data_IF_500762397300
#
_entry.id   IF_500762397300
#
_cell.length_a   1.000
_cell.length_b   1.000
_cell.length_c   1.000
_cell.angle_alpha   90.00
_cell.angle_beta   90.00
_cell.angle_gamma   90.00
#
_symmetry.space_group_name_H-M   'P 1'
#
loop_
_entity.id
_entity.type
_entity.pdbx_description
1 polymer ?
#
# COMPACT_ATOMS: atom_id res chain seq x y z
N UNK A 1 12.11 12.86 17.42
CA UNK A 1 10.55 12.05 16.88
C UNK A 1 9.69 12.43 17.03
N UNK A 2 9.51 13.55 17.72
CA UNK A 2 8.50 14.58 18.33
C UNK A 2 8.40 15.60 16.96
N UNK A 3 8.75 16.20 16.69
CA UNK A 3 8.90 16.95 15.37
C UNK A 3 8.24 16.46 14.24
N UNK A 4 9.24 15.04 13.91
CA UNK A 4 8.19 14.56 12.62
C UNK A 4 7.00 14.00 12.71
N UNK A 5 6.33 13.35 14.01
CA UNK A 5 5.04 13.24 14.23
C UNK A 5 4.08 14.75 13.94
N UNK A 6 4.30 15.51 14.44
CA UNK A 6 3.66 17.05 14.28
C UNK A 6 3.99 17.51 12.74
N UNK A 7 4.50 16.92 12.20
CA UNK A 7 4.74 17.20 10.58
C UNK A 7 4.11 16.82 9.54
N UNK A 8 3.90 15.27 10.26
CA UNK A 8 2.61 14.26 9.83
C UNK A 8 1.13 14.80 10.02
N UNK A 9 1.08 14.87 11.57
CA UNK A 9 -0.17 15.31 11.53
C UNK A 9 -1.12 16.59 10.58
N UNK A 10 -0.09 17.69 10.66
CA UNK A 10 -0.53 19.25 9.91
C UNK A 10 -0.76 18.51 8.55
N UNK A 11 0.37 17.67 7.63
CA UNK A 11 -0.07 16.86 6.38
C UNK A 11 -1.40 16.29 6.08
N UNK A 12 -1.63 15.46 6.99
CA UNK A 12 -2.75 14.51 6.66
C UNK A 12 -4.03 15.49 7.29
N UNK A 13 -3.95 16.56 8.13
CA UNK A 13 -5.34 17.53 8.34
C UNK A 13 -5.84 18.41 7.28
N UNK A 14 -4.51 18.42 6.60
CA UNK A 14 -4.58 19.64 5.18
C UNK A 14 -5.47 17.97 4.43
N UNK A 15 -5.18 17.34 3.98
CA UNK A 15 -5.32 16.19 2.74
C UNK A 15 -7.30 15.52 3.30
N UNK A 16 -7.20 15.45 4.58
CA UNK A 16 -8.60 15.51 5.19
C UNK A 16 -9.40 16.59 4.66
N UNK A 17 -9.24 18.32 4.86
CA UNK A 17 -9.45 19.20 4.29
C UNK A 17 -10.03 19.24 2.87
N UNK A 18 -8.89 19.22 2.62
CA UNK A 18 -8.84 18.75 0.96
C UNK A 18 -10.17 17.81 0.53
N UNK A 19 -9.99 16.28 1.01
CA UNK A 19 -10.88 14.95 0.73
C UNK A 19 -12.35 15.63 1.36
N UNK A 20 -12.67 16.08 2.53
CA UNK A 20 -13.97 16.24 2.49
C UNK A 20 -14.75 17.19 1.91
N UNK A 21 -13.98 18.17 0.98
CA UNK A 21 -14.11 19.19 0.54
C UNK A 21 -15.09 18.87 -0.73
N UNK A 22 -13.86 17.86 -1.48
CA UNK A 22 -13.86 17.59 -2.43
C UNK A 22 -15.27 16.16 -2.66
N UNK A 23 -15.01 15.41 -1.67
CA UNK A 23 -15.57 14.47 -1.19
C UNK A 23 -15.07 13.01 -1.83
N UNK A 24 -13.58 13.74 -2.84
CA UNK A 24 -12.24 12.64 -3.21
C UNK A 24 -11.33 13.03 -2.88
N UNK A 25 -10.11 12.08 -3.14
CA UNK A 25 -8.87 11.98 -2.55
C UNK A 25 -8.05 11.74 -3.69
N UNK A 26 -7.45 12.49 -4.56
CA UNK A 26 -6.57 11.93 -5.68
C UNK A 26 -5.29 11.27 -5.35
N UNK A 27 -4.53 10.01 -5.83
CA UNK A 27 -3.75 9.28 -5.39
C UNK A 27 -2.38 10.21 -5.64
N UNK A 28 -2.22 11.16 -6.69
CA UNK A 28 -0.99 12.48 -6.19
C UNK A 28 -1.17 13.16 -5.62
N UNK A 29 -2.15 13.94 -4.81
CA UNK A 29 -2.99 14.67 -3.75
C UNK A 29 -1.89 13.85 -2.42
N UNK A 30 -1.88 12.48 -2.40
CA UNK A 30 -1.17 11.73 -1.35
C UNK A 30 0.23 11.55 -1.56
N UNK A 31 0.60 11.53 -3.31
CA UNK A 31 2.12 11.47 -3.17
C UNK A 31 2.79 12.60 -2.93
N UNK A 32 2.40 14.22 -3.16
CA UNK A 32 2.47 15.40 -3.26
C UNK A 32 2.69 15.46 -1.59
N UNK A 33 2.23 14.82 -1.01
CA UNK A 33 1.83 15.62 0.75
C UNK A 33 2.78 14.16 1.58
N UNK A 34 2.85 12.66 0.99
CA UNK A 34 3.97 11.97 1.22
C UNK A 34 4.52 11.46 0.59
N UNK A 35 5.91 12.40 -0.35
CA UNK A 35 6.44 11.55 -1.40
C UNK A 35 7.44 10.71 -1.07
N UNK A 36 7.77 10.38 -0.05
CA UNK A 36 8.49 9.05 1.15
C UNK A 36 7.36 8.43 1.79
N UNK A 37 6.52 8.58 1.40
CA UNK A 37 5.66 7.28 1.87
C UNK A 37 5.91 5.72 2.56
N UNK A 38 6.90 5.68 1.62
CA UNK A 38 7.51 4.29 1.73
C UNK A 38 8.34 4.33 3.29
N UNK A 39 8.78 5.19 3.74
CA UNK A 39 9.65 5.29 5.01
C UNK A 39 8.74 5.59 6.36
N UNK A 40 7.49 5.97 5.99
CA UNK A 40 6.62 6.05 7.18
C UNK A 40 5.11 5.12 7.14
N UNK A 41 5.22 4.05 7.02
CA UNK A 41 3.87 3.04 7.02
C UNK A 41 2.99 3.40 8.07
N UNK A 42 3.07 3.75 9.46
CA UNK A 42 2.55 4.33 10.33
C UNK A 42 1.51 5.12 10.14
N UNK A 43 2.10 6.57 9.33
CA UNK A 43 1.73 7.60 9.05
C UNK A 43 0.59 7.55 8.09
N UNK A 44 1.13 6.96 6.73
CA UNK A 44 0.18 6.74 5.52
C UNK A 44 -1.08 5.71 6.08
N UNK A 45 -1.17 4.61 7.04
CA UNK A 45 -2.06 3.42 7.36
C UNK A 45 -2.80 4.45 8.71
N UNK A 46 -2.74 5.82 8.78
CA UNK A 46 -3.37 6.48 9.97
C UNK A 46 -3.94 7.41 9.16
N UNK A 47 -3.36 8.04 8.56
CA UNK A 47 -4.10 8.25 7.06
C UNK A 47 -5.35 7.84 5.91
N UNK A 48 -4.70 6.86 5.82
CA UNK A 48 -5.94 5.76 5.24
C UNK A 48 -7.17 5.40 6.29
N UNK A 49 -6.97 4.66 7.57
CA UNK A 49 -8.07 4.74 8.21
C UNK A 49 -8.52 6.13 8.58
N UNK A 50 -8.52 7.34 8.68
CA UNK A 50 -8.51 8.56 8.57
C UNK A 50 -10.06 8.86 7.67
N UNK A 51 -8.98 8.32 6.18
CA UNK A 51 -10.22 8.55 4.99
C UNK A 51 -10.93 7.60 4.53
N UNK A 52 -10.76 6.41 4.78
CA UNK A 52 -12.19 5.36 5.29
C UNK A 52 -13.19 5.73 6.80
N UNK A 53 -12.75 6.35 7.77
CA UNK A 53 -13.63 6.74 8.58
C UNK A 53 -14.45 7.80 7.99
N UNK A 54 -14.07 9.06 7.40
CA UNK A 54 -14.40 9.83 7.01
C UNK A 54 -14.87 9.65 5.76
N UNK A 55 -15.17 8.40 4.99
CA UNK A 55 -16.21 8.04 3.82
C UNK A 55 -15.17 8.45 2.58
N UNK A 56 -14.03 9.05 2.59
CA UNK A 56 -13.63 10.01 1.61
C UNK A 56 -12.94 8.95 0.50
N UNK A 57 -13.42 8.97 -0.58
CA UNK A 57 -12.90 7.92 -1.60
C UNK A 57 -11.24 8.77 -2.25
N UNK A 58 -10.17 7.56 -2.42
CA UNK A 58 -8.89 7.78 -3.03
C UNK A 58 -9.10 7.03 -4.46
N UNK A 59 -9.25 8.25 -5.38
CA UNK A 59 -9.28 7.71 -6.96
C UNK A 59 -8.07 8.07 -7.62
N UNK A 60 -8.30 7.50 -8.48
CA UNK A 60 -7.26 7.40 -9.77
C UNK A 60 -7.12 8.26 -10.38
N UNK A 61 -5.80 8.98 -11.62
CA UNK A 61 -5.88 9.78 -12.19
C UNK A 61 -7.11 9.46 -13.61
N UNK A 62 -7.49 8.59 -13.89
CA UNK A 62 -8.39 8.63 -14.46
C UNK A 62 -9.58 8.74 -14.49
N UNK A 63 -10.37 8.63 -13.45
CA UNK A 63 -11.20 8.67 -13.01
C UNK A 63 -11.99 9.58 -13.00
N UNK A 64 -11.57 10.89 -13.00
CA UNK A 64 -11.80 12.06 -13.08
C UNK A 64 -11.93 12.71 -13.79
N UNK A 65 -12.53 11.99 -15.41
CA UNK A 65 -12.45 12.67 -16.92
C UNK A 65 -14.10 12.06 -16.93
N UNK A 66 -14.94 11.70 -16.51
CA UNK A 66 -16.46 11.30 -17.15
C UNK A 66 -15.97 10.32 -18.14
N UNK A 67 -15.10 9.28 -18.16
CA UNK A 67 -16.06 8.46 -18.24
C UNK A 67 -16.63 7.55 -17.34
N UNK A 68 -17.65 6.90 -17.06
CA UNK A 68 -18.35 6.66 -16.43
C UNK A 68 -17.95 5.40 -15.01
N UNK A 69 -18.08 5.63 -14.09
CA UNK A 69 -17.48 4.63 -13.39
C UNK A 69 -18.18 3.07 -13.91
N UNK A 70 -17.49 2.13 -14.44
CA UNK A 70 -17.53 0.27 -13.84
C UNK A 70 -17.31 0.43 -12.59
N UNK A 71 -18.20 0.59 -11.92
CA UNK A 71 -18.70 0.05 -10.18
C UNK A 71 -18.31 -1.81 -10.76
N UNK A 72 -18.14 -1.83 -9.44
CA UNK A 72 -17.63 -1.51 -7.79
C UNK A 72 -16.79 -1.64 -7.33
N UNK A 73 -16.59 -0.35 -6.27
CA UNK A 73 -15.55 -0.77 -5.18
C UNK A 73 -14.84 -2.29 -4.78
N UNK A 74 -13.92 -2.24 -4.42
CA UNK A 74 -13.23 -3.62 -4.26
C UNK A 74 -13.41 -4.82 -3.32
N UNK A 75 -15.10 -4.81 -2.56
CA UNK A 75 -15.60 -5.49 -2.19
C UNK A 75 -15.87 -6.93 -3.12
N UNK A 76 -15.85 -6.37 -4.12
CA UNK A 76 -16.49 -7.70 -5.30
C UNK A 76 -15.28 -8.15 -6.58
N UNK A 77 -13.86 -7.61 -5.81
CA UNK A 77 -12.59 -8.20 -6.76
C UNK A 77 -12.58 -9.62 -6.30
N UNK A 78 -12.83 -10.13 -5.44
CA UNK A 78 -13.33 -11.61 -5.09
C UNK A 78 -13.50 -12.24 -6.08
N UNK A 79 -14.04 -12.04 -7.50
CA UNK A 79 -13.77 -12.72 -8.99
C UNK A 79 -12.92 -12.02 -9.70
N UNK A 80 -11.64 -12.75 -9.58
CA UNK A 80 -10.51 -12.01 -10.44
C UNK A 80 -10.62 -12.88 -11.82
N UNK A 81 -10.64 -12.14 -12.96
CA UNK A 81 -10.52 -12.77 -14.06
C UNK A 81 -9.57 -14.19 -14.48
N UNK A 82 -10.48 -15.30 -14.96
CA UNK A 82 -9.74 -16.01 -15.27
C UNK A 82 -8.41 -15.64 -16.04
N UNK A 83 -6.89 -16.39 -16.47
CA UNK A 83 -5.80 -16.02 -17.11
C UNK A 83 -6.22 -15.66 -18.99
N UNK A 84 -7.16 -16.89 -18.89
CA UNK A 84 -8.13 -16.64 -20.34
C UNK A 84 -8.64 -14.89 -20.25
N UNK A 85 -9.48 -14.81 -19.56
CA UNK A 85 -10.24 -13.70 -19.81
C UNK A 85 -9.24 -12.11 -19.24
N UNK A 86 -8.23 -12.69 -18.62
CA UNK A 86 -7.18 -11.41 -18.81
C UNK A 86 -6.32 -11.28 -19.89
N UNK A 87 -6.28 -12.13 -20.90
CA UNK A 87 -5.77 -12.05 -22.44
C UNK A 87 -7.17 -11.15 -23.08
N UNK A 88 -7.24 -10.12 -23.57
CA UNK A 88 -8.28 -9.73 -24.08
C UNK A 88 -7.57 -9.43 -25.72
N UNK A 89 -8.26 -9.09 -26.82
CA UNK A 89 -7.63 -9.14 -28.07
C UNK A 89 -7.02 -8.52 -28.56
N UNK A 90 -6.77 -7.10 -27.50
CA UNK A 90 -5.68 -6.21 -27.19
C UNK A 90 -4.12 -6.44 -27.07
N UNK A 91 -4.02 -7.79 -26.61
CA UNK A 91 -2.74 -7.93 -26.31
C UNK A 91 -2.11 -8.67 -27.31
N UNK A 92 -1.15 -7.93 -28.55
CA UNK A 92 -0.74 -8.91 -29.46
C UNK A 92 0.78 -9.40 -29.25
N UNK A 93 1.34 -9.17 -27.71
CA UNK A 93 2.29 -9.67 -27.00
C UNK A 93 2.48 -10.99 -26.03
N UNK A 94 3.36 -11.88 -26.88
CA UNK A 94 2.98 -13.28 -26.81
C UNK A 94 4.54 -13.46 -25.10
N UNK A 95 5.00 -12.39 -24.35
CA UNK A 95 5.17 -12.33 -23.39
C UNK A 95 4.53 -12.26 -22.15
N UNK A 96 3.94 -11.42 -22.45
CA UNK A 96 2.31 -11.19 -21.60
C UNK A 96 1.81 -12.59 -21.27
N UNK A 97 1.23 -12.86 -22.45
CA UNK A 97 0.21 -14.23 -22.62
C UNK A 97 1.06 -15.49 -21.74
N UNK A 98 2.20 -15.18 -21.93
CA UNK A 98 3.36 -16.77 -21.06
C UNK A 98 2.95 -16.07 -19.33
N UNK A 99 3.35 -14.98 -18.92
CA UNK A 99 3.14 -14.40 -17.62
C UNK A 99 1.99 -14.74 -17.13
N UNK A 100 0.66 -14.39 -18.31
CA UNK A 100 -0.78 -14.16 -17.52
C UNK A 100 -0.91 -15.93 -17.19
N UNK A 101 -0.49 -16.64 -17.93
CA UNK A 101 -0.42 -18.55 -17.81
C UNK A 101 0.53 -18.27 -16.55
N UNK A 102 1.16 -18.18 -16.34
CA UNK A 102 2.03 -18.51 -15.30
C UNK A 102 1.44 -18.64 -13.96
N UNK A 103 0.99 -16.60 -14.08
CA UNK A 103 0.35 -16.64 -12.53
C UNK A 103 -0.67 -16.72 -11.65
N UNK A 104 -1.74 -17.36 -13.03
CA UNK A 104 -2.80 -18.01 -13.06
C UNK A 104 -2.82 -19.45 -12.59
N UNK A 105 -1.40 -19.95 -12.75
CA UNK A 105 -1.31 -21.32 -12.11
C UNK A 105 -1.35 -21.54 -10.59
N UNK A 106 -1.05 -20.32 -9.87
CA UNK A 106 -1.22 -20.10 -8.08
C UNK A 106 -2.70 -19.89 -7.98
N UNK A 107 -3.01 -20.90 -6.67
CA UNK A 107 -4.54 -20.59 -6.15
C UNK A 107 -4.44 -19.43 -5.73
N UNK A 108 -5.52 -19.01 -5.33
CA UNK A 108 -5.88 -17.49 -4.62
C UNK A 108 -5.60 -18.09 -3.15
N UNK A 109 -5.24 -16.96 -2.07
CA UNK A 109 -5.28 -17.81 -0.76
C UNK A 109 -7.19 -17.62 0.21
N UNK A 110 -6.75 -18.35 1.10
CA UNK A 110 -7.52 -17.83 2.22
C UNK A 110 -7.27 -17.19 3.25
N UNK A 111 -8.44 -16.35 4.02
CA UNK A 111 -7.63 -15.54 5.17
C UNK A 111 -6.47 -15.69 6.16
N UNK A 112 -7.02 -17.23 6.31
CA UNK A 112 -6.43 -17.81 7.29
C UNK A 112 -5.02 -17.37 6.72
N UNK A 113 -4.98 -18.35 5.85
CA UNK A 113 -3.38 -19.20 4.59
C UNK A 113 -2.45 -17.41 4.65
N UNK A 114 -3.13 -16.26 4.46
CA UNK A 114 -2.74 -15.08 4.59
C UNK A 114 -1.94 -14.75 5.67
N UNK A 115 -2.44 -14.79 6.82
CA UNK A 115 -2.51 -14.68 8.19
C UNK A 115 -0.84 -15.49 8.30
N UNK A 116 -1.36 -16.83 8.11
CA UNK A 116 0.36 -17.63 8.34
C UNK A 116 1.16 -17.37 7.63
N UNK A 117 1.59 -17.02 6.70
CA UNK A 117 2.15 -16.42 6.06
C UNK A 117 2.92 -14.96 6.17
N UNK A 118 1.70 -14.34 6.58
CA UNK A 118 2.49 -13.18 7.34
C UNK A 118 3.00 -13.15 8.28
N UNK A 119 2.24 -14.31 9.61
CA UNK A 119 3.41 -14.82 10.44
C UNK A 119 4.59 -14.98 10.69
N UNK A 120 5.30 -15.80 9.59
CA UNK A 120 6.12 -16.35 9.27
C UNK A 120 7.21 -14.96 8.64
N UNK A 121 6.56 -14.34 7.75
CA UNK A 121 7.56 -13.09 8.02
C UNK A 121 7.56 -12.22 8.60
N UNK A 122 6.70 -12.13 9.70
CA UNK A 122 6.59 -11.63 11.04
C UNK A 122 7.72 -12.23 11.89
N UNK A 123 7.63 -13.17 12.11
CA UNK A 123 8.71 -14.28 12.94
C UNK A 123 10.37 -13.69 12.57
N UNK A 124 10.81 -13.47 11.56
CA UNK A 124 12.23 -13.76 10.92
C UNK A 124 12.36 -11.36 11.39
N UNK A 125 11.58 -10.71 11.39
CA UNK A 125 11.57 -9.47 11.24
C UNK A 125 11.70 -9.12 12.65
N UNK A 126 10.86 -10.41 13.69
CA UNK A 126 10.40 -10.20 15.26
C UNK A 126 12.07 -10.73 15.31
N UNK A 127 13.02 -11.93 14.85
CA UNK A 127 14.33 -11.96 15.69
C UNK A 127 15.13 -10.86 15.02
N UNK A 128 15.51 -10.06 13.81
CA UNK A 128 16.23 -9.25 13.40
C UNK A 128 16.36 -8.38 14.38
N UNK A 129 14.93 -7.76 14.92
CA UNK A 129 14.88 -6.31 15.45
C UNK A 129 14.84 -6.46 17.11
N UNK A 130 15.01 -8.07 17.18
CA UNK A 130 15.20 -8.18 18.85
C UNK A 130 16.66 -8.08 19.27
N UNK A 131 17.65 -9.06 18.07
CA UNK A 131 18.88 -8.81 18.13
C UNK A 131 19.38 -7.97 18.57
N UNK A 132 18.62 -6.39 17.13
CA UNK A 132 19.41 -4.87 17.60
C UNK A 132 18.80 -4.71 18.77
N UNK A 133 17.63 -4.67 19.53
CA UNK A 133 17.55 -4.58 20.25
C UNK A 133 18.77 -4.51 22.26
N UNK A 134 18.49 -6.05 21.81
CA UNK A 134 19.31 -6.29 22.48
C UNK A 134 20.57 -6.38 22.19
N UNK A 135 21.20 -6.05 21.24
CA UNK A 135 22.47 -5.78 20.92
C UNK A 135 23.09 -3.98 21.62
N UNK A 136 22.14 -3.32 21.24
CA UNK A 136 22.27 -2.16 22.49
C UNK A 136 22.24 -2.23 23.43
N UNK A 137 20.99 -2.92 24.26
CA UNK A 137 21.38 -3.06 25.81
C UNK A 137 22.41 -3.73 26.56
N UNK A 138 22.97 -4.49 25.98
CA UNK A 138 24.23 -5.19 26.63
C UNK A 138 25.44 -5.11 25.88
N UNK A 139 25.81 -4.08 24.78
CA UNK A 139 26.63 -3.36 24.48
C UNK A 139 27.38 -4.57 23.45
N UNK A 140 27.00 -5.73 23.43
CA UNK A 140 28.12 -6.94 22.57
C UNK A 140 26.63 -7.49 21.81
N UNK A 141 27.14 -8.40 20.78
CA UNK A 141 25.97 -9.42 20.07
C UNK A 141 25.11 -10.71 21.27
N UNK A 142 24.33 -10.22 21.32
CA UNK A 142 23.16 -11.31 22.14
C UNK A 142 23.55 -12.90 21.63
N UNK A 143 23.72 -13.82 22.75
CA UNK A 143 23.94 -15.21 22.43
C UNK A 143 22.47 -15.62 22.05
N UNK A 144 22.13 -16.41 21.67
CA UNK A 144 20.88 -17.24 20.61
C UNK A 144 20.21 -17.79 22.17
N UNK A 145 20.94 -18.06 23.27
CA UNK A 145 19.80 -18.32 24.32
C UNK A 145 19.22 -16.88 25.13
N UNK A 146 20.09 -16.19 25.32
CA UNK A 146 20.14 -14.83 25.71
C UNK A 146 18.61 -14.03 24.78
N UNK A 147 18.47 -14.64 23.54
CA UNK A 147 17.41 -13.90 22.52
C UNK A 147 15.91 -14.60 23.18
N UNK A 148 16.32 -16.08 23.22
CA UNK A 148 15.14 -17.01 23.42
C UNK A 148 14.48 -17.11 24.90
N UNK A 149 15.51 -16.81 25.56
CA UNK A 149 14.72 -15.93 27.39
C UNK A 149 14.36 -14.54 27.34
N UNK A 150 14.42 -13.99 26.35
CA UNK A 150 13.69 -12.86 25.91
C UNK A 150 12.37 -12.71 24.95
N UNK A 151 12.64 -13.68 24.40
CA UNK A 151 11.51 -14.38 23.52
C UNK A 151 10.35 -15.31 24.70
N UNK A 152 10.56 -16.05 25.34
CA UNK A 152 10.18 -16.31 26.53
C UNK A 152 9.34 -15.82 27.25
N UNK A 153 9.99 -14.38 27.69
CA UNK A 153 9.91 -13.68 28.72
C UNK A 153 9.06 -12.54 27.98
N UNK A 154 8.71 -11.89 27.05
CA UNK A 154 7.68 -11.45 26.19
C UNK A 154 6.36 -12.53 26.28
N UNK A 155 7.15 -13.28 25.64
CA UNK A 155 5.49 -14.64 25.53
C UNK A 155 4.47 -14.91 27.06
N UNK A 156 5.35 -14.65 28.08
CA UNK A 156 4.70 -14.89 29.42
C UNK A 156 3.71 -13.44 30.10
N UNK A 157 4.63 -12.52 29.12
CA UNK A 157 3.48 -11.29 29.41
C UNK A 157 2.65 -11.01 28.45
N UNK A 158 3.00 -10.81 27.32
CA UNK A 158 1.59 -11.12 26.31
C UNK A 158 0.82 -12.13 26.23
N UNK A 159 1.00 -13.77 27.18
CA UNK A 159 0.18 -14.23 27.49
C UNK A 159 -0.89 -13.90 28.48
N UNK A 160 -0.54 -13.54 29.71
CA UNK A 160 -0.95 -12.62 30.76
C UNK A 160 -1.73 -11.14 30.24
N UNK A 161 -1.61 -10.18 29.52
CA UNK A 161 -2.34 -9.19 28.42
C UNK A 161 -3.70 -10.02 27.91
N UNK A 162 -3.33 -11.22 27.44
CA UNK A 162 -4.25 -11.67 26.57
C UNK A 162 -5.63 -12.28 27.31
N UNK A 163 -5.19 -13.07 28.64
CA UNK A 163 -5.67 -13.61 29.59
C UNK A 163 -7.18 -12.70 30.46
N UNK A 164 -6.11 -11.31 30.32
CA UNK A 164 -6.93 -10.23 30.54
C UNK A 164 -7.44 -9.31 29.96
N UNK A 165 -7.36 -9.54 29.02
CA UNK A 165 -8.30 -8.53 27.74
C UNK A 165 -9.38 -9.52 27.34
N UNK A 166 -9.16 -11.00 27.39
CA UNK A 166 -10.21 -11.79 27.39
C UNK A 166 -11.08 -11.70 28.93
N UNK A 167 -11.10 -11.42 29.87
CA UNK A 167 -11.60 -11.12 31.08
C UNK A 167 -12.01 -9.93 30.80
N UNK A 168 -11.43 -8.62 30.81
CA UNK A 168 -12.44 -7.27 30.73
C UNK A 168 -13.24 -7.25 29.04
N UNK A 169 -12.97 -8.25 28.82
CA UNK A 169 -14.27 -8.03 27.41
C UNK A 169 -15.33 -9.37 27.28
N UNK A 170 -15.22 -9.84 29.04
CA UNK A 170 -16.34 -11.04 28.87
C UNK A 170 -16.17 -12.61 28.03
N UNK A 171 -14.97 -12.56 26.83
CA UNK A 171 -14.40 -13.22 25.72
C UNK A 171 -13.76 -14.09 26.80
N UNK A 172 -14.34 -16.20 26.59
CA UNK A 172 -13.64 -17.18 26.91
C UNK A 172 -12.18 -16.90 26.30
N UNK A 173 -11.32 -17.26 27.52
CA UNK A 173 -9.57 -17.10 26.71
C UNK A 173 -9.24 -18.32 26.01
N UNK A 174 -8.58 -18.23 25.45
CA UNK A 174 -7.82 -19.65 24.55
C UNK A 174 -7.17 -20.38 25.34
N UNK A 175 -7.56 -21.72 25.07
CA UNK A 175 -5.94 -22.38 25.64
C UNK A 175 -5.04 -22.75 24.85
N UNK A 176 -3.73 -22.39 25.56
CA UNK A 176 -2.53 -22.23 25.21
C UNK A 176 -2.27 -24.04 24.85
N UNK A 177 -2.62 -25.23 24.91
CA UNK A 177 -2.25 -26.08 24.51
C UNK A 177 -2.47 -26.43 23.03
N UNK A 178 -4.28 -26.15 22.55
CA UNK A 178 -4.21 -26.56 20.98
C UNK A 178 -3.60 -25.04 20.29
N UNK A 179 -3.14 -24.12 20.94
CA UNK A 179 -2.45 -23.06 20.20
C UNK A 179 -0.97 -23.85 19.84
N UNK A 180 -0.66 -24.19 21.17
CA UNK A 180 1.05 -24.81 20.64
C UNK A 180 1.17 -25.89 19.88
N UNK A 181 0.36 -26.96 19.54
CA UNK A 181 -0.28 -27.61 18.67
C UNK A 181 -0.42 -27.47 16.95
N UNK A 182 -0.52 -26.28 17.17
CA UNK A 182 -1.56 -25.63 15.56
C UNK A 182 0.00 -24.82 15.23
N UNK A 183 0.82 -23.95 15.95
CA UNK A 183 2.10 -23.61 15.86
C UNK A 183 3.34 -24.69 15.49
N UNK A 184 3.25 -26.32 15.95
CA UNK A 184 3.90 -27.41 15.67
C UNK A 184 3.53 -28.18 14.53
N UNK A 185 1.55 -28.07 14.17
CA UNK A 185 1.58 -28.65 13.01
C UNK A 185 1.77 -27.76 11.72
N UNK A 186 2.08 -26.23 11.62
CA UNK A 186 2.06 -25.06 10.79
C UNK A 186 3.60 -25.29 10.51
N UNK A 187 4.38 -25.36 11.59
CA UNK A 187 6.08 -25.52 11.25
C UNK A 187 6.61 -26.85 10.58
N UNK A 188 5.66 -28.37 10.58
CA UNK A 188 5.85 -29.36 10.01
C UNK A 188 4.95 -29.31 8.41
N UNK A 189 4.47 -28.32 8.16
CA UNK A 189 3.56 -28.08 6.66
C UNK A 189 2.52 -28.74 6.82
N UNK A 190 2.17 -29.19 7.30
CA UNK A 190 0.59 -29.70 7.33
C UNK A 190 -0.20 -28.79 6.77
N UNK A 191 -1.29 -29.32 5.19
CA UNK A 191 -1.96 -28.34 4.99
C UNK A 191 -3.25 -28.20 5.83
N UNK A 192 -3.50 -29.15 6.79
CA UNK A 192 -4.88 -29.17 7.55
C UNK A 192 -4.76 -28.07 8.55
N UNK A 193 -4.13 -27.50 8.64
CA UNK A 193 -4.02 -26.55 10.07
C UNK A 193 -5.42 -25.77 9.77
N UNK A 194 -6.45 -26.49 10.55
CA UNK A 194 -7.72 -26.04 9.90
C UNK A 194 -8.33 -24.97 11.05
N UNK A 195 -7.33 -24.18 12.23
CA UNK A 195 -7.64 -23.52 12.99
C UNK A 195 -7.27 -22.32 11.98
N UNK A 196 -8.22 -21.29 12.05
CA UNK A 196 -7.87 -20.10 11.93
C UNK A 196 -7.02 -19.25 13.05
N UNK A 197 -5.63 -18.51 12.94
CA UNK A 197 -5.55 -18.04 14.09
C UNK A 197 -6.34 -17.34 14.21
N UNK A 198 -7.76 -17.86 15.31
CA UNK A 198 -9.02 -16.88 15.38
C UNK A 198 -8.78 -16.26 16.59
N UNK A 199 -8.65 -14.73 16.09
CA UNK A 199 -8.72 -13.90 17.24
C UNK A 199 -9.89 -13.67 16.99
N UNK A 200 -9.93 -13.39 18.01
CA UNK A 200 -11.91 -13.34 18.96
C UNK A 200 -12.31 -11.99 18.76
N UNK A 201 -13.19 -11.82 18.08
CA UNK A 201 -13.81 -10.41 17.91
C UNK A 201 -14.15 -9.67 18.80
N UNK A 202 -13.87 -8.58 19.00
CA UNK A 202 -13.03 -7.94 18.38
C UNK A 202 -11.38 -8.21 18.77
N UNK A 203 -10.52 -7.78 17.87
CA UNK A 203 -9.12 -8.88 17.05
C UNK A 203 -8.89 -8.37 18.66
N UNK A 204 -7.41 -9.29 19.42
CA UNK A 204 -6.38 -9.31 20.41
C UNK A 204 -5.76 -9.29 20.01
N UNK A 205 -4.70 -7.95 19.89
CA UNK A 205 -3.21 -7.67 19.15
C UNK A 205 -1.95 -8.61 20.04
N UNK A 206 -2.50 -8.37 21.39
CA UNK A 206 -1.25 -9.57 21.93
C UNK A 206 -1.28 -10.79 21.70
N UNK A 207 -2.65 -11.72 20.94
CA UNK A 207 -2.46 -12.78 20.43
C UNK A 207 -1.67 -12.96 19.72
N UNK A 208 -1.63 -12.30 18.85
CA UNK A 208 -0.40 -12.30 17.63
C UNK A 208 0.50 -12.39 17.91
N UNK A 209 1.27 -11.19 18.41
CA UNK A 209 2.59 -11.47 19.38
C UNK A 209 2.82 -13.22 20.05
N UNK A 210 2.02 -13.83 20.83
CA UNK A 210 2.14 -15.00 21.28
C UNK A 210 2.01 -16.26 19.99
N UNK A 211 1.19 -16.01 19.23
CA UNK A 211 1.95 -16.91 18.16
C UNK A 211 2.70 -16.61 17.36
N UNK A 212 3.79 -15.19 17.41
CA UNK A 212 4.55 -14.91 16.57
C UNK A 212 6.03 -15.80 17.51
N UNK A 213 5.80 -15.62 19.09
CA UNK A 213 6.66 -16.06 20.02
C UNK A 213 6.69 -17.53 19.88
N UNK A 214 5.62 -18.14 20.38
CA UNK A 214 5.63 -19.46 20.13
C UNK A 214 6.06 -20.46 18.42
N UNK A 215 5.39 -19.41 17.79
CA UNK A 215 6.71 -20.08 16.44
C UNK A 215 8.28 -19.65 16.28
N UNK A 216 8.77 -19.15 16.97
CA UNK A 216 9.98 -18.94 17.18
C UNK A 216 10.76 -19.48 18.25
N UNK A 217 10.17 -20.28 18.65
CA UNK A 217 10.53 -21.40 20.01
C UNK A 217 10.83 -22.72 18.94
N UNK A 218 12.08 -23.68 19.87
CA UNK A 218 11.98 -24.69 18.52
C UNK A 218 11.14 -26.16 19.18
N UNK A 219 10.74 -26.75 18.69
CA UNK A 219 10.27 -27.51 18.33
C UNK A 219 9.35 -28.47 19.96
N UNK A 220 10.90 -29.03 20.16
CA UNK A 220 11.29 -29.78 21.37
C UNK A 220 10.91 -28.71 22.58
N UNK A 221 11.43 -27.52 22.42
CA UNK A 221 10.90 -26.28 23.64
C UNK A 221 9.20 -26.04 23.62
N UNK A 222 8.76 -26.46 22.60
CA UNK A 222 7.12 -26.28 22.17
C UNK A 222 6.66 -27.63 23.02
N UNK A 223 7.01 -28.69 22.85
CA UNK A 223 6.93 -29.95 23.48
C UNK A 223 6.79 -29.87 24.72
N UNK A 224 7.66 -29.55 25.22
CA UNK A 224 8.05 -29.23 26.70
C UNK A 224 7.09 -28.47 27.66
N UNK A 225 6.61 -27.44 26.39
CA UNK A 225 5.47 -26.08 27.18
C UNK A 225 4.46 -26.61 26.88
N UNK A 226 4.26 -27.77 25.83
CA UNK A 226 2.91 -27.97 26.34
C UNK A 226 2.17 -29.14 27.44
N UNK A 227 3.84 -30.01 27.69
CA UNK A 227 3.95 -31.10 28.56
C UNK A 227 3.73 -30.53 30.05
N UNK A 228 4.46 -29.38 30.17
CA UNK A 228 4.26 -28.42 31.45
C UNK A 228 3.10 -27.84 31.57
N UNK A 229 2.34 -27.20 30.68
CA UNK A 229 0.81 -26.65 30.88
C UNK A 229 -0.09 -27.67 30.90
N UNK A 230 -0.20 -28.81 30.53
CA UNK A 230 -1.19 -29.96 30.70
C UNK A 230 -0.78 -30.39 32.34
N UNK A 231 0.40 -30.52 32.69
CA UNK A 231 0.40 -31.10 34.20
C UNK A 231 -0.33 -29.72 35.30
N UNK A 232 0.48 -28.66 34.81
CA UNK A 232 0.22 -27.70 35.57
C UNK A 232 -0.26 -26.30 35.69
N UNK A 233 -1.26 -26.44 34.22
CA UNK A 233 -2.31 -25.33 34.01
C UNK A 233 -1.57 -23.43 33.74
N UNK A 234 -0.16 -23.84 33.88
CA UNK A 234 0.66 -22.98 33.84
C UNK A 234 1.83 -22.31 33.33
N UNK A 235 2.49 -21.23 32.57
CA UNK A 235 3.86 -21.47 31.64
C UNK A 235 4.82 -21.43 33.36
N UNK A 236 5.81 -22.25 32.96
CA UNK A 236 6.85 -22.85 33.61
C UNK A 236 7.79 -21.14 33.96
N UNK A 237 8.49 -20.97 34.99
CA UNK A 237 9.86 -19.96 35.92
C UNK A 237 10.47 -19.93 34.26
N UNK A 238 11.01 -18.64 34.03
CA UNK A 238 12.14 -18.66 32.87
C UNK A 238 13.09 -19.16 33.49
N UNK A 239 13.84 -19.21 34.79
CA UNK A 239 15.02 -20.18 34.73
C UNK A 239 14.77 -21.47 34.65
N UNK A 240 13.83 -21.93 34.80
CA UNK A 240 12.75 -23.45 34.47
C UNK A 240 13.03 -24.19 33.08
N UNK A 241 12.34 -22.87 32.15
CA UNK A 241 12.54 -22.77 30.87
C UNK A 241 13.89 -23.08 30.43
N UNK A 242 14.90 -21.73 30.91
CA UNK A 242 16.20 -21.83 30.17
C UNK A 242 17.18 -23.29 30.52
N UNK A 243 16.67 -23.91 31.59
CA UNK A 243 17.37 -25.22 31.91
C UNK A 243 17.06 -26.00 31.28
N UNK A 244 15.92 -26.17 30.83
CA UNK A 244 15.11 -27.30 29.61
C UNK A 244 15.17 -26.79 27.71
N UNK A 245 15.94 -25.85 28.02
CA UNK A 245 16.12 -24.98 26.65
C UNK A 245 16.90 -25.82 25.81
N UNK A 246 17.02 -26.15 24.70
CA UNK A 246 17.79 -26.85 23.61
C UNK A 246 18.99 -26.14 23.55
N UNK A 247 20.66 -26.82 23.01
CA UNK A 247 21.42 -26.41 22.78
C UNK A 247 21.94 -25.47 21.78
N UNK A 248 22.96 -24.68 21.92
CA UNK A 248 22.89 -23.30 20.69
C UNK A 248 22.49 -24.01 19.32
N UNK A 249 23.73 -25.42 18.95
CA UNK A 249 23.33 -25.92 17.65
C UNK A 249 21.97 -25.91 17.03
N UNK A 250 21.13 -26.43 18.25
CA UNK A 250 19.44 -26.55 17.35
C UNK A 250 18.84 -25.35 17.67
N UNK A 251 18.99 -24.48 18.64
CA UNK A 251 19.10 -23.26 18.21
C UNK A 251 19.22 -22.16 17.30
N UNK A 252 20.58 -22.64 16.29
CA UNK A 252 21.27 -21.85 15.43
C UNK A 252 20.68 -22.55 13.97
N UNK A 253 20.03 -24.03 13.93
CA UNK A 253 19.01 -24.39 13.26
C UNK A 253 18.21 -24.21 13.00
N UNK A 254 17.19 -23.87 13.75
CA UNK A 254 16.16 -23.06 14.47
C UNK A 254 16.01 -21.90 13.92
N UNK A 255 16.75 -21.01 14.30
CA UNK A 255 16.60 -19.65 13.56
C UNK A 255 17.26 -19.62 12.03
N UNK A 256 17.84 -20.62 11.69
CA UNK A 256 18.19 -20.34 10.33
C UNK A 256 16.72 -21.26 9.24
N UNK A 257 16.24 -22.25 10.36
CA UNK A 257 14.84 -22.47 9.48
C UNK A 257 13.56 -21.65 9.23
N UNK A 258 13.69 -20.59 10.41
CA UNK A 258 12.62 -19.39 10.56
C UNK A 258 12.90 -18.56 9.74
N UNK A 259 14.21 -18.16 9.28
CA UNK A 259 14.76 -17.31 7.97
C UNK A 259 14.25 -17.88 6.99
N UNK A 260 14.65 -19.44 6.73
CA UNK A 260 13.91 -19.94 5.37
C UNK A 260 12.89 -20.04 4.95
N UNK A 261 12.03 -20.28 6.41
CA UNK A 261 10.41 -20.36 5.97
C UNK A 261 9.57 -19.13 5.77
N UNK A 262 10.32 -17.91 6.78
CA UNK A 262 9.85 -16.62 6.33
C UNK A 262 10.32 -16.00 4.84
N UNK A 263 11.40 -16.50 4.18
CA UNK A 263 12.19 -16.21 2.49
C UNK A 263 10.54 -16.88 1.57
N UNK A 264 10.21 -17.60 1.86
CA UNK A 264 9.50 -18.96 1.39
C UNK A 264 8.07 -17.98 1.22
N UNK A 265 7.51 -17.83 2.55
CA UNK A 265 6.28 -17.07 2.83
C UNK A 265 6.31 -15.97 2.27
N UNK A 266 7.56 -15.34 2.10
CA UNK A 266 7.15 -13.95 1.05
C UNK A 266 6.91 -14.30 0.06
N UNK A 267 7.72 -15.11 -1.20
CA UNK A 267 7.90 -15.41 -2.21
C UNK A 267 5.99 -16.14 -2.60
N UNK A 268 5.36 -16.87 -1.30
CA UNK A 268 4.21 -17.39 -1.63
C UNK A 268 3.02 -16.41 -1.65
N UNK A 269 3.64 -15.69 -0.49
CA UNK A 269 2.31 -14.23 -0.10
C UNK A 269 2.20 -13.24 -1.84
N UNK A 270 3.59 -13.07 -2.57
CA UNK A 270 3.55 -12.30 -3.55
C UNK A 270 3.34 -13.07 -4.87
N UNK A 271 3.62 -14.26 -5.43
CA UNK A 271 2.74 -15.08 -6.07
C UNK A 271 1.17 -15.20 -6.11
N UNK A 272 0.95 -15.13 -5.06
CA UNK A 272 -0.34 -15.46 -4.76
C UNK A 272 -1.38 -14.17 -5.06
N UNK A 273 -0.76 -12.86 -5.10
CA UNK A 273 -1.13 -11.71 -5.36
C UNK A 273 -0.66 -10.78 -6.52
N UNK A 274 0.10 -11.37 -7.86
CA UNK A 274 0.32 -10.88 -8.66
C UNK A 274 -0.60 -11.16 -9.85
N UNK A 275 -2.07 -11.11 -9.70
CA UNK A 275 -3.25 -11.19 -10.22
C UNK A 275 -3.60 -10.08 -10.38
N UNK A 276 -3.61 -9.38 -8.58
CA UNK A 276 -4.21 -8.42 -8.01
C UNK A 276 -3.05 -7.04 -9.00
N UNK A 277 -2.22 -7.54 -8.81
CA UNK A 277 -1.58 -6.73 -9.78
C UNK A 277 -1.66 -5.94 -11.18
N UNK A 278 -1.75 -6.83 -12.11
CA UNK A 278 -2.61 -6.95 -13.29
C UNK A 278 -4.15 -6.46 -13.32
N UNK A 279 -5.02 -6.44 -12.53
CA UNK A 279 -6.13 -6.01 -12.66
C UNK A 279 -5.78 -4.59 -12.16
N UNK A 280 -5.14 -4.07 -11.17
CA UNK A 280 -5.16 -2.64 -11.10
C UNK A 280 -4.02 -2.33 -12.14
N UNK A 281 -3.37 -2.76 -12.56
CA UNK A 281 -2.41 -2.21 -14.16
C UNK A 281 -3.52 -1.71 -14.79
N UNK A 282 -3.96 -2.52 -15.65
CA UNK A 282 -4.84 -2.57 -17.06
C UNK A 282 -5.89 -1.03 -16.91
N UNK A 283 -5.77 -0.38 -15.41
CA UNK A 283 -6.87 0.43 -15.29
C UNK A 283 -5.84 2.04 -15.73
N UNK A 284 -4.69 1.87 -15.78
CA UNK A 284 -3.63 3.04 -16.52
C UNK A 284 -2.90 2.55 -17.88
N UNK A 285 -3.56 1.49 -18.46
CA UNK A 285 -3.91 1.74 -20.30
C UNK A 285 -3.24 2.90 -20.83
N UNK A 286 -2.89 3.41 -21.74
CA UNK A 286 -3.14 5.03 -22.52
C UNK A 286 -2.08 5.56 -21.96
N UNK A 287 -1.70 5.15 -20.81
CA UNK A 287 -1.15 6.74 -19.62
C UNK A 287 0.84 6.58 -20.18
N UNK A 288 0.76 6.75 -21.84
CA UNK A 288 2.63 6.67 -21.95
C UNK A 288 3.63 5.93 -21.52
N UNK A 289 2.94 4.86 -20.67
CA UNK A 289 3.33 3.42 -20.34
C UNK A 289 2.88 1.79 -20.96
N UNK A 290 3.58 1.20 -21.59
CA UNK A 290 3.31 0.14 -21.73
C UNK A 290 2.62 -1.06 -20.96
N UNK A 291 1.68 -2.06 -20.96
CA UNK A 291 1.27 -2.78 -19.82
C UNK A 291 1.99 -3.70 -19.31
N UNK A 292 3.61 -4.11 -19.79
CA UNK A 292 4.18 -4.82 -19.26
C UNK A 292 5.26 -3.89 -18.00
N UNK A 293 5.16 -2.69 -18.55
CA UNK A 293 6.09 -1.89 -17.52
C UNK A 293 4.87 -1.68 -16.50
N UNK A 294 4.30 -1.45 -16.46
CA UNK A 294 2.89 -1.13 -15.68
C UNK A 294 2.75 -2.43 -14.74
N UNK A 295 2.68 -3.50 -15.04
CA UNK A 295 2.73 -4.70 -14.12
C UNK A 295 3.91 -4.67 -13.37
N UNK A 296 5.09 -4.28 -14.18
CA UNK A 296 6.75 -4.46 -13.53
C UNK A 296 6.68 -3.66 -12.26
N UNK A 297 6.38 -2.41 -12.46
CA UNK A 297 6.18 -1.49 -11.80
C UNK A 297 5.16 -1.70 -10.62
N UNK A 298 4.38 -2.16 -10.62
CA UNK A 298 2.98 -2.24 -9.93
C UNK A 298 4.07 -3.67 -9.07
N UNK A 299 4.18 -5.00 -9.54
CA UNK A 299 4.88 -6.16 -8.71
C UNK A 299 6.27 -5.38 -7.65
N UNK A 300 7.02 -4.01 -8.31
CA UNK A 300 7.60 -3.38 -7.13
C UNK A 300 6.69 -2.66 -6.04
N UNK A 301 6.05 -2.15 -6.57
CA UNK A 301 4.74 -2.05 -5.32
C UNK A 301 4.27 -2.67 -4.34
N UNK A 302 3.65 -4.03 -5.09
CA UNK A 302 3.81 -5.57 -4.33
C UNK A 302 5.03 -5.83 -3.31
N UNK A 303 6.12 -6.17 -3.67
CA UNK A 303 7.20 -6.26 -3.22
C UNK A 303 7.21 -5.47 -1.76
N UNK A 304 6.96 -3.97 -1.99
CA UNK A 304 7.29 -3.49 -0.95
C UNK A 304 5.89 -3.20 0.18
N UNK A 305 4.61 -3.56 -0.41
CA UNK A 305 3.58 -4.07 0.41
C UNK A 305 4.23 -5.12 1.63
N UNK A 306 4.48 -6.18 1.04
CA UNK A 306 4.87 -7.43 1.68
C UNK A 306 5.76 -7.41 2.31
N UNK A 307 6.89 -6.52 2.02
CA UNK A 307 7.84 -6.02 3.56
C UNK A 307 7.46 -5.17 4.56
N UNK A 308 6.54 -4.43 4.28
CA UNK A 308 5.66 -3.92 5.37
C UNK A 308 4.55 -3.61 6.01
N UNK A 309 3.71 -4.57 5.44
CA UNK A 309 2.61 -5.35 5.85
C UNK A 309 2.75 -6.01 7.16
N UNK A 310 1.09 -5.84 7.62
CA UNK A 310 1.08 -5.96 9.52
C UNK A 310 -0.11 -6.59 10.23
N UNK A 311 -0.25 -7.59 9.59
CA UNK A 311 -1.42 -8.57 9.74
C UNK A 311 -1.88 -8.46 11.17
N UNK A 312 -1.21 -7.90 12.28
CA UNK A 312 -1.61 -7.89 13.66
C UNK A 312 -2.75 -6.53 13.50
N UNK A 313 -2.81 -5.89 12.84
CA UNK A 313 -3.79 -4.40 12.63
C UNK A 313 -5.03 -4.67 12.20
N UNK A 314 -5.43 -6.10 11.34
CA UNK A 314 -6.33 -6.29 11.22
C UNK A 314 -7.32 -6.48 9.80
N UNK A 315 -6.48 -5.77 8.91
CA UNK A 315 -6.86 -5.88 7.23
C UNK A 315 -6.24 -6.54 6.58
N UNK A 316 -7.06 -7.14 5.54
CA UNK A 316 -7.12 -7.67 4.46
C UNK A 316 -5.26 -7.38 3.80
N UNK A 317 -4.29 -7.96 3.68
CA UNK A 317 -3.54 -7.85 2.72
C UNK A 317 -3.63 -7.24 0.98
N UNK A 318 -4.78 -7.17 0.94
CA UNK A 318 -5.40 -7.30 -0.52
C UNK A 318 -4.98 -5.82 -0.47
N UNK A 319 -6.13 -5.17 0.29
CA UNK A 319 -6.55 -3.52 1.10
C UNK A 319 -5.39 -2.99 0.90
N UNK A 320 -4.13 -3.11 1.82
CA UNK A 320 -3.19 -2.54 1.86
C UNK A 320 -2.24 -2.74 0.70
N UNK A 321 -2.22 -3.58 -0.05
CA UNK A 321 -1.44 -3.91 -1.11
C UNK A 321 -1.61 -3.11 -2.46
N UNK A 322 -3.29 -2.95 -2.31
CA UNK A 322 -3.88 -2.21 -3.57
C UNK A 322 -3.62 -1.08 -3.85
N UNK A 323 -2.92 -0.25 -2.59
CA UNK A 323 -2.39 1.03 -2.39
C UNK A 323 -0.75 1.40 -2.83
N UNK A 324 -0.19 0.52 -2.30
CA UNK A 324 1.33 0.31 -2.57
C UNK A 324 1.21 -0.46 -4.29
N UNK A 325 0.55 -0.65 -4.94
CA UNK A 325 0.52 -1.42 -6.14
C UNK A 325 -0.04 0.25 -7.16
N UNK A 326 -0.84 0.96 -6.34
CA UNK A 326 -1.61 2.15 -7.36
C UNK A 326 -0.19 3.35 -6.92
N UNK A 327 0.30 3.18 -6.26
CA UNK A 327 1.67 4.56 -5.61
C UNK A 327 2.46 4.02 -6.71
N UNK A 328 3.07 2.74 -6.84
CA UNK A 328 4.40 2.48 -7.22
C UNK A 328 3.88 2.60 -9.10
N UNK A 329 2.68 2.58 -9.64
CA UNK A 329 2.52 2.52 -11.15
C UNK A 329 1.89 3.86 -11.21
N UNK A 330 1.50 5.48 -10.55
CA UNK A 330 1.39 6.44 -10.69
C UNK A 330 2.79 6.97 -10.59
N UNK A 331 3.44 6.96 -9.77
CA UNK A 331 4.99 7.49 -9.73
C UNK A 331 5.53 7.29 -10.42
N UNK A 332 5.63 5.59 -11.28
CA UNK A 332 6.33 5.41 -12.42
C UNK A 332 6.18 6.11 -13.48
N UNK A 333 4.37 6.42 -13.85
CA UNK A 333 3.84 7.05 -15.05
C UNK A 333 4.43 8.44 -14.92
N UNK A 334 4.19 8.70 -13.39
CA UNK A 334 4.66 10.88 -13.08
C UNK A 334 6.66 10.57 -13.61
N UNK A 335 7.46 9.87 -13.79
CA UNK A 335 9.04 9.44 -13.79
C UNK A 335 9.03 9.76 -15.06
N UNK A 336 8.51 8.44 -15.96
CA UNK A 336 8.73 7.99 -16.80
C UNK A 336 8.10 7.48 -18.11
N UNK A 337 6.68 8.19 -17.52
CA UNK A 337 5.63 8.11 -18.85
C UNK A 337 5.68 9.02 -19.99
N UNK A 338 6.13 10.10 -19.92
CA UNK A 338 6.58 11.02 -20.85
C UNK A 338 8.14 10.99 -21.45
N UNK A 339 8.47 10.83 -22.71
CA UNK A 339 9.74 10.93 -23.54
C UNK A 339 10.31 12.53 -22.76
N UNK A 340 10.00 12.95 -22.29
CA UNK A 340 10.79 13.90 -21.60
C UNK A 340 10.13 14.12 -20.66
N UNK A 341 11.01 14.16 -19.16
CA UNK A 341 10.43 14.22 -17.83
C UNK A 341 9.84 15.44 -17.23
N UNK A 342 8.60 15.35 -16.97
CA UNK A 342 7.90 16.34 -16.30
C UNK A 342 7.92 16.02 -14.62
N UNK A 343 8.59 17.13 -14.08
CA UNK A 343 8.43 17.18 -12.50
C UNK A 343 6.95 16.51 -11.87
N UNK A 344 6.70 16.15 -11.53
CA UNK A 344 5.34 15.47 -10.41
C UNK A 344 4.53 16.41 -10.39
N UNK A 345 5.15 17.56 -9.53
CA UNK A 345 4.27 19.19 -9.32
C UNK A 345 3.03 19.48 -10.46
N UNK A 346 3.79 19.51 -11.66
CA UNK A 346 3.79 19.75 -12.90
C UNK A 346 2.54 19.35 -13.33
N UNK A 347 2.33 18.01 -12.86
CA UNK A 347 1.06 17.37 -13.78
C UNK A 347 0.12 17.43 -12.90
N UNK A 348 -0.28 17.56 -12.02
CA UNK A 348 -1.56 18.05 -11.18
C UNK A 348 -1.85 19.39 -12.44
N UNK A 349 -0.85 20.69 -12.38
CA UNK A 349 -1.23 21.43 -12.76
C UNK A 349 -1.89 21.38 -14.49
N UNK A 350 -0.67 20.88 -15.20
CA UNK A 350 -1.19 19.67 -16.38
C UNK A 350 -3.29 19.42 -15.93
N UNK A 351 -3.02 18.77 -15.13
CA UNK A 351 -4.45 17.94 -15.16
C UNK A 351 -5.39 19.16 -15.11
N UNK A 352 -5.27 20.12 -13.95
CA UNK A 352 -6.14 21.49 -13.58
C UNK A 352 -6.59 22.12 -14.56
N UNK A 353 -5.26 22.65 -15.71
CA UNK A 353 -5.52 23.17 -16.68
C UNK A 353 -6.73 22.18 -17.56
N UNK A 354 -6.69 21.10 -18.44
CA UNK A 354 -6.78 20.22 -19.18
C UNK A 354 -8.37 20.15 -18.46
N UNK A 355 -8.79 19.71 -17.42
CA UNK A 355 -10.42 20.28 -17.10
C UNK A 355 -10.62 21.06 -17.23
N UNK A 356 -10.05 21.68 -16.56
CA UNK A 356 -10.78 23.39 -16.71
C UNK A 356 -11.00 23.57 -18.42
N UNK A 357 -10.03 23.10 -19.07
CA UNK A 357 -10.36 23.70 -20.63
C UNK A 357 -11.35 22.54 -21.13
N UNK A 358 -11.69 21.66 -20.84
CA UNK A 358 -12.77 20.77 -21.15
C UNK A 358 -14.36 21.38 -20.52
N UNK A 359 -14.43 21.52 -19.28
CA UNK A 359 -15.20 22.02 -19.00
C UNK A 359 -16.02 23.03 -19.70
N UNK A 360 -14.50 24.30 -19.55
CA UNK A 360 -14.96 25.77 -20.32
C UNK A 360 -15.63 25.02 -21.90
N UNK A 361 -14.71 24.52 -22.67
CA UNK A 361 -15.14 24.03 -23.60
C UNK A 361 -17.00 23.30 -23.95
N UNK A 362 -17.47 22.58 -22.79
CA UNK A 362 -18.32 22.40 -22.96
C UNK A 362 -19.56 23.50 -22.66
N UNK A 363 -19.64 24.45 -21.64
CA UNK A 363 -19.93 25.70 -21.66
C UNK A 363 -19.91 26.53 -22.49
N UNK A 364 -18.91 26.79 -23.13
CA UNK A 364 -19.03 28.13 -23.87
C UNK A 364 -19.37 27.47 -25.50
N UNK A 365 -19.04 26.01 -25.92
CA UNK A 365 -19.17 25.25 -27.15
C UNK A 365 -18.39 26.09 -28.02
N UNK A 366 -16.96 26.13 -27.71
CA UNK A 366 -15.97 26.70 -28.75
C UNK A 366 -15.10 26.55 -27.62
N UNK A 367 -13.48 26.22 -28.42
CA UNK A 367 -12.11 26.51 -27.72
C UNK A 367 -12.13 27.50 -26.91
N UNK A 368 -11.86 27.40 -25.36
CA UNK A 368 -11.68 28.26 -24.54
C UNK A 368 -10.03 28.87 -24.21
N UNK A 369 -9.75 30.50 -24.65
CA UNK A 369 -8.14 31.21 -24.38
C UNK A 369 -7.74 30.71 -23.43
N UNK A 370 -6.50 30.56 -23.40
CA UNK A 370 -5.35 30.64 -22.07
C UNK A 370 -6.13 31.53 -21.24
N UNK A 371 -6.28 33.05 -21.41
CA UNK A 371 -6.51 33.93 -20.30
C UNK A 371 -7.97 33.76 -19.49
N UNK A 372 -9.08 32.83 -20.24
CA UNK A 372 -10.09 32.33 -19.52
C UNK A 372 -10.41 30.99 -19.18
N UNK A 373 -8.76 29.96 -19.27
CA UNK A 373 -8.34 29.02 -18.35
C UNK A 373 -7.72 29.35 -16.78
N UNK A 374 -6.89 30.50 -17.39
CA UNK A 374 -6.09 30.68 -16.28
C UNK A 374 -6.70 31.36 -15.07
N UNK A 375 -7.81 31.66 -15.28
CA UNK A 375 -9.03 32.68 -14.59
C UNK A 375 -9.91 30.98 -13.61
N UNK A 376 -10.34 30.09 -14.57
CA UNK A 376 -10.71 28.97 -13.74
C UNK A 376 -9.80 28.10 -13.19
N UNK A 377 -8.53 27.91 -13.49
CA UNK A 377 -7.68 27.19 -12.86
C UNK A 377 -7.61 27.80 -11.31
N UNK A 378 -7.76 29.33 -11.18
CA UNK A 378 -7.47 29.98 -10.15
C UNK A 378 -5.83 30.33 -9.92
N UNK A 379 -5.32 30.64 -10.94
CA UNK A 379 -3.16 31.13 -10.94
C UNK A 379 -4.05 32.78 -10.10
N UNK A 380 -4.79 32.87 -10.67
CA UNK A 380 -5.05 34.70 -10.01
C UNK A 380 -5.54 34.59 -8.56
N UNK A 381 -5.01 35.70 -8.12
CA UNK A 381 -6.08 35.63 -6.34
C UNK A 381 -7.44 36.45 -6.98
N UNK A 382 -7.84 35.48 -5.96
CA UNK A 382 -9.36 35.56 -5.95
C UNK A 382 -10.12 37.45 -6.24
N UNK A 383 -9.18 38.33 -5.53
CA UNK A 383 -9.69 39.85 -5.64
C UNK A 383 -9.55 40.28 -7.63
N UNK A 384 -8.25 39.48 -8.02
CA UNK A 384 -7.90 39.72 -9.26
C UNK A 384 -8.54 38.95 -10.37
N UNK A 385 -9.70 37.77 -9.88
CA UNK A 385 -10.07 37.24 -10.46
C UNK A 385 -11.67 37.39 -10.83
N UNK A 386 -12.32 38.38 -9.49
CA UNK A 386 -13.32 38.77 -9.47
C UNK A 386 -13.44 40.22 -10.33
N UNK A 387 -12.42 40.91 -10.13
CA UNK A 387 -12.12 42.27 -11.02
C UNK A 387 -12.34 41.97 -12.68
N UNK A 388 -11.51 40.87 -13.06
CA UNK A 388 -11.59 40.45 -14.56
C UNK A 388 -13.15 40.22 -14.71
N UNK A 389 -13.66 39.34 -14.30
CA UNK A 389 -14.88 38.65 -14.60
C UNK A 389 -16.14 39.58 -14.49
N UNK A 390 -15.74 40.39 -13.17
CA UNK A 390 -16.63 41.75 -12.98
C UNK A 390 -16.36 42.75 -14.92
N UNK A 391 -15.34 43.13 -15.20
CA UNK A 391 -15.14 43.79 -16.00
C UNK A 391 -15.17 43.07 -17.16
N UNK A 392 -15.72 41.79 -17.64
CA UNK A 392 -15.94 41.25 -18.72
C UNK A 392 -17.45 41.10 -18.97
N UNK A 393 -18.53 40.69 -18.03
CA UNK A 393 -19.39 40.81 -17.62
C UNK A 393 -19.95 42.10 -17.80
N UNK A 394 -19.50 43.22 -17.35
CA UNK A 394 -20.34 44.90 -17.68
C UNK A 394 -19.16 45.57 -19.35
N UNK A 395 -18.60 44.83 -19.90
CA UNK A 395 -17.87 44.73 -21.69
C UNK A 395 -16.84 46.22 -21.32
N UNK A 396 -16.01 46.51 -20.21
CA UNK A 396 -15.36 47.02 -20.00
C UNK A 396 -13.91 46.65 -20.23
N UNK A 397 -13.21 47.75 -19.97
CA UNK A 397 -11.42 47.42 -20.76
C UNK A 397 -10.68 47.30 -19.04
N UNK A 398 -10.01 46.27 -19.66
CA UNK A 398 -9.36 45.72 -17.92
C UNK A 398 -8.21 46.83 -17.61
N UNK A 399 -7.65 46.99 -16.79
CA UNK A 399 -6.74 48.28 -16.11
C UNK A 399 -5.60 47.44 -17.30
N UNK A 400 -4.99 48.49 -17.17
CA UNK A 400 -3.39 48.04 -17.57
C UNK A 400 -2.45 47.24 -16.52
N UNK A 401 -2.57 47.31 -15.14
CA UNK A 401 -1.94 46.21 -14.43
C UNK A 401 -2.83 45.15 -14.61
N UNK A 402 -4.02 45.03 -14.48
CA UNK A 402 -4.61 43.69 -14.06
C UNK A 402 -4.32 42.96 -15.38
N UNK A 403 -4.57 43.64 -16.66
CA UNK A 403 -5.05 42.72 -17.91
C UNK A 403 -2.74 42.29 -18.50
N UNK A 404 -1.97 43.24 -17.93
CA UNK A 404 -0.34 42.74 -17.55
C UNK A 404 -0.50 41.05 -16.97
N UNK A 405 -0.89 40.79 -15.57
CA UNK A 405 -0.97 39.97 -14.78
C UNK A 405 -1.71 38.71 -15.33
N UNK A 406 -3.00 39.05 -15.90
CA UNK A 406 -3.79 37.86 -16.83
C UNK A 406 -3.09 37.24 -17.89
N UNK A 407 -1.94 38.06 -18.52
CA UNK A 407 -1.64 37.99 -19.74
C UNK A 407 -0.34 36.80 -19.33
N UNK A 408 0.08 37.51 -18.33
CA UNK A 408 1.68 36.61 -17.66
C UNK A 408 0.91 35.08 -16.91
N UNK A 409 -0.73 35.16 -16.36
CA UNK A 409 -0.84 33.77 -16.40
C UNK A 409 -1.44 32.91 -17.18
N UNK A 410 -2.09 33.48 -18.45
CA UNK A 410 -1.91 33.06 -19.21
C UNK A 410 -0.73 32.17 -20.31
N UNK A 411 0.10 33.19 -20.41
CA UNK A 411 1.69 32.55 -21.03
C UNK A 411 1.78 31.70 -20.12
N UNK A 412 2.02 31.35 -18.95
CA UNK A 412 2.34 30.30 -17.84
C UNK A 412 1.32 29.04 -18.34
N UNK A 413 0.10 28.95 -18.74
CA UNK A 413 -0.40 28.19 -18.56
C UNK A 413 -0.33 27.74 -20.39
N UNK A 414 0.16 28.14 -21.10
CA UNK A 414 0.36 27.99 -22.34
C UNK A 414 1.85 27.63 -22.42
N UNK A 415 2.43 27.50 -21.56
CA UNK A 415 4.25 27.09 -21.50
C UNK A 415 4.14 25.86 -21.00
N UNK A 416 2.87 25.80 -19.68
CA UNK A 416 2.68 24.10 -19.09
C UNK A 416 2.34 23.07 -19.90
N UNK A 417 1.20 23.82 -20.79
CA UNK A 417 0.43 23.02 -21.93
C UNK A 417 1.74 22.16 -22.99
N UNK A 418 2.42 23.17 -23.46
CA UNK A 418 3.50 22.91 -24.19
C UNK A 418 4.60 21.97 -23.52
N UNK A 419 4.99 22.21 -21.92
CA UNK A 419 5.56 20.59 -21.78
C UNK A 419 4.69 19.46 -21.59
N UNK A 420 3.49 19.52 -21.87
CA UNK A 420 2.80 18.20 -22.13
C UNK A 420 2.79 17.52 -23.19
N UNK A 421 3.26 18.42 -24.17
CA UNK A 421 3.25 17.80 -25.61
C UNK A 421 4.31 17.20 -26.06
N UNK A 422 3.77 15.89 -26.23
CA UNK A 422 5.10 14.73 -26.53
C UNK A 422 5.33 15.57 -27.80
N UNK A 423 6.84 15.26 -28.32
CA UNK A 423 7.63 15.37 -29.41
C UNK A 423 7.29 14.38 -30.37
N UNK A 424 7.09 15.06 -31.37
CA UNK A 424 6.97 14.29 -32.67
C UNK A 424 7.59 13.46 -33.22
N UNK A 425 7.37 12.42 -33.86
CA UNK A 425 8.41 11.46 -34.15
C UNK A 425 9.17 11.81 -36.12
N UNK A 426 10.04 11.71 -36.15
CA UNK A 426 10.63 12.09 -37.25
C UNK A 426 10.12 10.91 -38.32
N UNK A 427 9.58 10.13 -38.02
CA UNK A 427 9.59 8.70 -39.00
C UNK A 427 7.98 8.89 -39.23
N UNK A 428 6.98 9.64 -38.33
CA UNK A 428 6.03 9.62 -38.69
C UNK A 428 5.47 10.37 -40.12
N UNK A 429 5.13 8.77 -41.01
CA UNK A 429 4.64 9.86 -42.25
C UNK A 429 3.76 10.61 -41.91
N UNK A 430 4.23 11.75 -42.90
CA UNK A 430 3.36 12.90 -43.36
C UNK A 430 2.39 12.18 -44.18
N UNK A 431 1.08 11.91 -44.48
CA UNK A 431 0.32 11.36 -45.40
C UNK A 431 0.45 12.33 -46.20
N UNK A 432 0.46 11.83 -47.97
CA UNK A 432 1.06 13.05 -49.04
C UNK A 432 -0.38 13.80 -49.04
N UNK A 433 -0.07 15.29 -48.89
CA UNK A 433 -0.72 15.84 -48.89
C UNK A 433 -1.64 15.87 -50.34
N UNK A 434 -2.51 15.19 -50.53
CA UNK A 434 -3.14 15.62 -51.86
C UNK A 434 -3.53 16.77 -52.17
N UNK A 435 -2.96 17.29 -52.98
CA UNK A 435 -2.90 18.63 -53.28
C UNK A 435 -3.83 18.87 -54.53
N UNK A 436 -5.84 19.76 -54.35
CA UNK A 436 -6.20 19.14 -55.12
C UNK A 436 -7.01 20.81 -55.18
#
# INVERSE_FOLDING_TARGET
MAERGQKNKKKVEKLLAKGTKQGYLTMDDILQAFPNAEMDVEAVDALYRRLLEAGIEVIDIGEVGGEEPAEPEPEEAAAEPSALEMAGPELTDDTIRLYLREIGRVPLLEPEEEAWLALKIGASKYLKNLRRQLSKRLGRAPTRSEMMGEVFNSLVRDWEEVRKACQERSIEAPDLAPLIEEIRALKRANPRVRGAISSPQPPIPSLYNVYTELYLLPDESLQYLSDYYAQQGTLPPADVFMQNLVDDKHLAEEMARVHERSEKAKDALIRANLRLVVSIAKRYLGRGMSLSDLIQEGNIGLLRAVEKFDHTKGHKFSTYATWWIRQAISRAIADQGHTIRVPVHMLDTIRQILSASRRLTQVLGREPTYEEIALEVGLLPEEDKRAVEEAWAKGKRLDRALRRKLQREAARVRSILRLSQEPMSLEMPIGEERDS
#
